data_IF_331576345323
#
_entry.id   IF_331576345323
#
_cell.length_a   1.000
_cell.length_b   1.000
_cell.length_c   1.000
_cell.angle_alpha   90.00
_cell.angle_beta   90.00
_cell.angle_gamma   90.00
#
_symmetry.space_group_name_H-M   'P 1'
#
loop_
_entity.id
_entity.type
_entity.pdbx_description
1 polymer ?
#
# COMPACT_ATOMS: atom_id res chain seq x y z
N UNK A 1 19.02 -9.83 -4.83
CA UNK A 1 19.38 -8.92 -4.52
C UNK A 1 19.02 -8.52 -2.88
N UNK A 2 19.65 -8.02 -2.06
CA UNK A 2 19.14 -8.32 -0.83
C UNK A 2 19.11 -6.83 -0.25
N UNK A 3 18.38 -6.71 -0.16
CA UNK A 3 17.75 -5.38 0.67
C UNK A 3 17.76 -5.50 1.99
N UNK A 4 18.45 -4.88 3.03
CA UNK A 4 18.38 -4.83 4.60
C UNK A 4 17.29 -3.58 4.86
N UNK A 5 16.09 -4.26 5.67
CA UNK A 5 15.17 -3.57 6.17
C UNK A 5 15.27 -2.95 7.71
N UNK A 6 14.48 -1.66 7.63
CA UNK A 6 13.66 -0.87 6.92
C UNK A 6 14.43 -0.45 5.72
N UNK A 7 13.52 -0.89 4.55
CA UNK A 7 14.10 -0.53 2.90
C UNK A 7 13.07 0.95 2.63
N UNK A 8 13.29 2.14 2.11
CA UNK A 8 12.59 3.12 2.03
C UNK A 8 12.51 3.70 0.63
N UNK A 9 11.65 3.78 0.00
CA UNK A 9 10.99 4.41 -1.53
C UNK A 9 10.52 5.70 -1.39
N UNK A 10 11.27 6.62 -1.66
CA UNK A 10 10.35 8.21 -1.80
C UNK A 10 10.31 8.54 -3.44
N UNK A 11 8.91 8.73 -4.20
CA UNK A 11 9.00 9.22 -4.97
C UNK A 11 9.19 10.75 -5.48
N UNK A 12 8.85 11.12 -6.77
CA UNK A 12 9.04 12.83 -6.84
C UNK A 12 7.43 12.98 -7.06
N UNK A 13 6.29 12.18 -6.57
CA UNK A 13 4.94 12.79 -6.75
C UNK A 13 4.14 12.67 -5.37
N UNK A 14 5.41 12.60 -4.51
CA UNK A 14 4.63 12.48 -2.97
C UNK A 14 4.35 11.28 -2.07
N UNK A 15 4.61 10.46 -2.65
CA UNK A 15 4.72 9.33 -1.86
C UNK A 15 5.96 8.58 -1.07
N UNK A 16 5.35 8.36 -0.13
CA UNK A 16 6.74 7.52 0.83
C UNK A 16 6.61 5.97 1.44
N UNK A 17 7.28 5.00 0.77
CA UNK A 17 6.91 4.04 1.11
C UNK A 17 8.54 3.22 1.97
N UNK A 18 7.85 2.70 3.41
CA UNK A 18 8.86 1.76 4.16
C UNK A 18 8.80 0.49 4.27
N UNK A 19 9.43 -0.35 3.69
CA UNK A 19 9.13 -1.48 3.15
C UNK A 19 9.85 -1.91 4.89
N UNK A 20 9.20 -2.78 5.89
CA UNK A 20 9.62 -3.14 7.14
C UNK A 20 10.35 -4.54 7.42
N UNK A 21 9.47 -5.30 6.55
CA UNK A 21 10.20 -6.78 6.56
C UNK A 21 9.15 -7.63 5.63
N UNK A 22 9.49 -8.76 5.41
CA UNK A 22 8.85 -10.09 5.07
C UNK A 22 8.71 -11.36 6.22
N UNK A 23 7.05 -11.90 5.92
CA UNK A 23 6.86 -12.70 6.98
C UNK A 23 6.11 -13.62 6.11
N UNK A 24 6.94 -14.82 6.59
CA UNK A 24 6.54 -16.16 5.53
C UNK A 24 4.79 -16.53 6.35
N UNK A 25 4.14 -16.80 5.24
CA UNK A 25 2.72 -17.10 5.61
C UNK A 25 2.65 -18.75 5.19
N UNK A 26 1.86 -19.25 4.93
CA UNK A 26 1.38 -21.04 4.72
C UNK A 26 0.66 -20.59 3.27
N UNK A 27 0.25 -19.66 2.56
CA UNK A 27 0.33 -19.28 1.41
C UNK A 27 0.74 -18.04 0.64
N UNK A 28 2.32 -17.98 0.93
CA UNK A 28 2.91 -17.01 0.45
C UNK A 28 3.96 -15.77 1.36
N UNK A 29 4.60 -15.06 1.49
CA UNK A 29 5.25 -14.61 1.86
C UNK A 29 4.65 -13.08 1.76
N UNK A 30 4.54 -12.49 2.71
CA UNK A 30 3.85 -11.04 2.92
C UNK A 30 4.90 -10.23 3.31
N UNK A 31 4.40 -9.35 2.65
CA UNK A 31 5.74 -7.80 2.98
C UNK A 31 4.93 -6.69 3.47
N UNK A 32 5.35 -6.42 4.73
CA UNK A 32 4.92 -5.03 5.45
C UNK A 32 5.42 -3.63 5.36
N UNK A 33 4.53 -3.19 4.36
CA UNK A 33 4.65 -2.14 3.97
C UNK A 33 4.01 -0.48 4.83
N UNK A 34 4.94 0.44 5.26
CA UNK A 34 4.02 1.91 6.03
C UNK A 34 4.53 3.02 4.75
N UNK A 35 3.26 3.16 4.06
CA UNK A 35 2.78 4.39 3.02
C UNK A 35 2.42 5.50 3.97
N UNK A 36 3.04 6.82 3.04
CA UNK A 36 2.70 8.08 3.62
C UNK A 36 2.57 8.86 2.11
N UNK A 37 1.14 9.35 1.47
CA UNK A 37 0.73 9.94 0.56
C UNK A 37 0.11 11.38 1.10
N UNK A 38 0.67 11.94 0.67
CA UNK A 38 0.43 13.44 0.03
C UNK A 38 -1.19 13.50 -0.62
N UNK A 39 -2.56 14.64 0.04
CA UNK A 39 -3.33 14.24 -0.76
C UNK A 39 -3.07 14.78 -2.31
N UNK A 40 -4.22 13.79 -3.01
CA UNK A 40 -4.27 14.02 -5.01
C UNK A 40 -2.91 12.71 -5.06
N UNK A 41 -2.24 12.29 -4.31
CA UNK A 41 -0.67 11.35 -4.77
C UNK A 41 -1.73 9.78 -4.34
N UNK A 42 -1.57 8.91 -5.09
CA UNK A 42 -1.32 7.37 -4.84
C UNK A 42 -1.47 6.78 -6.46
N UNK A 43 -1.14 5.28 -6.31
CA UNK A 43 -0.64 4.72 -7.55
C UNK A 43 -1.73 5.01 -9.27
N UNK A 44 -1.56 5.02 -10.24
CA UNK A 44 -2.73 4.67 -10.94
C UNK A 44 -3.35 3.15 -10.84
N UNK A 45 -4.41 3.28 -11.61
CA UNK A 45 -5.28 1.99 -11.49
C UNK A 45 -4.59 1.17 -12.38
N UNK A 46 -4.49 -0.34 -11.37
CA UNK A 46 -3.60 -1.55 -11.91
C UNK A 46 -4.16 -2.99 -11.61
N UNK A 47 -3.59 -4.03 -11.72
CA UNK A 47 -3.63 -5.09 -11.59
C UNK A 47 -2.84 -5.85 -10.81
N UNK A 48 -2.73 -6.64 -9.72
CA UNK A 48 -1.84 -7.67 -9.19
C UNK A 48 -2.17 -9.07 -10.20
N UNK A 49 -1.64 -10.12 -10.28
CA UNK A 49 -1.36 -11.30 -10.87
C UNK A 49 -1.58 -12.74 -9.86
N UNK A 50 -0.42 -12.33 -9.21
CA UNK A 50 0.37 -13.16 -8.23
C UNK A 50 0.23 -12.53 -6.54
N UNK A 51 -0.68 -11.90 -6.35
CA UNK A 51 -0.34 -10.78 -5.08
C UNK A 51 -1.12 -10.53 -4.56
N UNK A 52 -1.78 -10.46 -3.30
CA UNK A 52 -3.32 -10.27 -2.74
C UNK A 52 -2.37 -8.77 -2.28
N UNK A 53 -3.23 -7.51 -2.41
CA UNK A 53 -3.20 -6.42 -1.57
C UNK A 53 -4.04 -5.85 -0.70
N UNK A 54 -3.84 -5.18 0.35
CA UNK A 54 -4.58 -4.72 1.45
C UNK A 54 -4.04 -3.62 2.06
N UNK A 55 -4.69 -2.29 2.59
CA UNK A 55 -3.96 -1.02 3.14
C UNK A 55 -5.03 -1.34 4.01
N UNK A 56 -5.15 -0.77 5.50
CA UNK A 56 -5.34 -0.15 6.38
C UNK A 56 -4.63 1.10 6.66
N UNK A 57 -5.95 2.34 6.87
CA UNK A 57 -5.51 3.36 7.09
C UNK A 57 -5.20 3.44 8.12
N UNK A 58 -3.79 4.04 8.91
CA UNK A 58 -3.44 4.59 10.13
C UNK A 58 -3.90 5.60 10.34
N UNK A 59 -3.73 6.67 9.79
CA UNK A 59 -4.48 7.78 9.49
C UNK A 59 -5.05 8.90 9.00
N UNK A 60 -6.04 9.78 8.60
CA UNK A 60 -6.81 10.16 7.99
C UNK A 60 -7.58 9.65 7.01
N UNK A 61 -7.58 9.90 5.44
CA UNK A 61 -8.54 9.16 4.68
C UNK A 61 -8.29 9.11 3.50
N UNK A 62 -8.54 8.02 2.89
CA UNK A 62 -7.81 7.59 1.46
C UNK A 62 -9.17 7.44 0.79
N UNK A 63 -8.64 7.69 -0.67
CA UNK A 63 -10.29 7.24 -1.60
C UNK A 63 -9.32 5.87 -2.68
N UNK A 64 -10.19 4.83 -2.78
CA UNK A 64 -9.86 4.00 -3.64
C UNK A 64 -11.17 3.40 -4.45
N UNK A 65 -10.52 2.70 -5.77
CA UNK A 65 -11.39 2.56 -6.79
C UNK A 65 -11.09 0.89 -7.20
N UNK A 66 -12.12 0.08 -7.40
CA UNK A 66 -12.17 -1.05 -7.87
C UNK A 66 -12.75 -1.21 -9.73
N UNK A 67 -12.24 -1.68 -10.85
CA UNK A 67 -12.94 -1.70 -11.51
C UNK A 67 -14.53 -2.08 -11.66
N UNK A 68 -15.50 -1.52 -12.43
CA UNK A 68 -16.97 -1.75 -12.17
C UNK A 68 -17.67 -1.74 -10.91
N UNK A 69 -16.87 -1.16 -9.64
CA UNK A 69 -17.68 -0.41 -8.94
C UNK A 69 -17.24 1.12 -8.24
N UNK A 70 -17.99 1.98 -7.65
CA UNK A 70 -18.18 3.07 -7.51
C UNK A 70 -16.88 3.73 -6.55
N UNK A 71 -16.38 4.90 -6.68
CA UNK A 71 -15.29 5.55 -5.82
C UNK A 71 -15.92 5.02 -4.44
N UNK A 72 -14.81 4.81 -3.52
CA UNK A 72 -15.06 4.20 -2.02
C UNK A 72 -13.93 5.40 -1.23
N UNK A 73 -14.46 5.00 0.13
CA UNK A 73 -13.34 5.74 0.68
C UNK A 73 -13.31 4.80 2.18
N UNK A 74 -11.93 5.09 2.64
CA UNK A 74 -11.56 4.28 4.27
C UNK A 74 -11.47 5.15 4.90
N UNK A 75 -11.44 5.14 6.15
CA UNK A 75 -11.14 6.16 7.28
C UNK A 75 -10.59 5.57 8.24
N UNK A 76 -9.64 6.28 9.37
CA UNK A 76 -8.61 5.52 10.34
C UNK A 76 -9.69 4.14 10.52
N UNK A 77 -8.49 3.12 10.80
CA UNK A 77 -8.92 1.64 11.10
C UNK A 77 -9.70 0.91 10.10
N UNK A 78 -9.93 1.55 8.94
CA UNK A 78 -10.59 0.34 7.68
C UNK A 78 -9.73 0.48 7.08
N UNK A 79 -10.18 -0.71 6.40
CA UNK A 79 -8.82 -1.41 4.86
C UNK A 79 -9.94 -1.50 3.85
#
# INVERSE_FOLDING_TARGET
>A
MDFSYPHTIENCIGEKLIFKQVLPEPDGDRVVVENFVVPGSGPIMHTHWLQDESLTVVKGKIGYQVEGQEKQYAGEGET
#
